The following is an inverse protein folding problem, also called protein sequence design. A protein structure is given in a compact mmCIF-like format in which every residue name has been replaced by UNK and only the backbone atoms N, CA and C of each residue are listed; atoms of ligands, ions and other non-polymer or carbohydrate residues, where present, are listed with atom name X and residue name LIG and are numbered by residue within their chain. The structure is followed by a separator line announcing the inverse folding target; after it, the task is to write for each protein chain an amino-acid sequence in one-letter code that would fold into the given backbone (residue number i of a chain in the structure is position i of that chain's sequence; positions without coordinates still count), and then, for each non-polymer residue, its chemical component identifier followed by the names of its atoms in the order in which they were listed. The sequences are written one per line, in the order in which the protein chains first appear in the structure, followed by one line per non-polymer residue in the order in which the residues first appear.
data_IF_298013191000
#
_entry.id   IF_298013191000
#
_cell.length_a   1.000
_cell.length_b   1.000
_cell.length_c   1.000
_cell.angle_alpha   90.00
_cell.angle_beta   90.00
_cell.angle_gamma   90.00
#
_symmetry.space_group_name_H-M   'P 1'
#
loop_
_entity.id
_entity.type
_entity.pdbx_description
1 polymer ?
#
# COMPACT_ATOMS: atom_id res chain seq x y z
N UNK A 1 -26.17 14.36 -8.96
CA UNK A 1 -25.12 15.07 -8.01
C UNK A 1 -23.76 15.51 -8.12
N UNK A 2 -23.40 16.10 -8.64
CA UNK A 2 -22.45 16.81 -8.72
C UNK A 2 -21.09 15.83 -7.91
N UNK A 3 -20.39 15.18 -9.30
CA UNK A 3 -19.26 13.88 -8.79
C UNK A 3 -18.24 14.52 -8.05
N UNK A 4 -18.08 16.15 -8.15
CA UNK A 4 -16.88 16.66 -7.56
C UNK A 4 -17.20 16.80 -6.21
N UNK A 5 -18.34 17.35 -5.79
CA UNK A 5 -18.49 17.27 -4.88
C UNK A 5 -18.73 15.97 -3.90
N UNK A 6 -18.84 14.62 -4.27
CA UNK A 6 -19.17 13.55 -3.87
C UNK A 6 -17.59 13.16 -3.68
N UNK A 7 -17.08 13.11 -4.52
CA UNK A 7 -15.64 12.89 -4.29
C UNK A 7 -14.54 13.78 -3.28
N UNK A 8 -15.38 14.93 -3.20
CA UNK A 8 -14.66 16.00 -1.56
C UNK A 8 -15.36 15.34 -0.75
N UNK A 9 -16.89 15.44 -0.18
CA UNK A 9 -17.22 14.90 0.81
C UNK A 9 -16.43 13.29 1.21
N UNK A 10 -16.12 12.40 0.03
CA UNK A 10 -15.92 10.74 0.09
C UNK A 10 -13.94 11.37 0.98
N UNK A 11 -13.50 12.07 0.51
CA UNK A 11 -11.84 12.33 0.94
C UNK A 11 -12.17 12.68 2.45
N UNK A 12 -12.90 13.78 2.74
CA UNK A 12 -12.93 14.50 3.98
C UNK A 12 -13.13 13.18 4.90
N UNK A 13 -14.68 12.48 4.72
CA UNK A 13 -14.86 11.37 5.22
C UNK A 13 -13.42 10.39 5.63
N UNK A 14 -12.19 9.76 4.74
CA UNK A 14 -11.09 9.78 4.40
C UNK A 14 -10.24 10.03 5.73
N UNK A 15 -10.00 11.52 5.37
CA UNK A 15 -9.50 11.90 6.37
C UNK A 15 -9.69 12.04 7.48
N UNK A 16 -11.30 11.74 8.13
CA UNK A 16 -11.63 11.60 9.59
C UNK A 16 -11.39 10.68 10.07
N UNK A 17 -11.60 9.75 9.05
CA UNK A 17 -11.14 8.14 9.63
C UNK A 17 -9.64 7.96 9.51
N UNK A 18 -8.93 8.97 10.11
CA UNK A 18 -7.15 8.80 10.00
C UNK A 18 -6.31 8.14 9.22
N UNK A 19 -7.04 7.86 7.49
CA UNK A 19 -6.62 7.24 6.68
C UNK A 19 -5.00 8.09 6.47
N UNK A 20 -4.34 7.08 6.25
CA UNK A 20 -2.77 7.79 5.94
C UNK A 20 -2.75 8.72 4.71
N UNK A 21 -1.98 9.99 4.80
CA UNK A 21 -1.66 10.69 3.49
C UNK A 21 -1.32 10.40 2.38
N UNK A 22 -0.78 9.09 2.00
CA UNK A 22 -0.55 8.50 0.89
C UNK A 22 -1.60 7.52 0.36
N UNK A 23 -2.69 7.36 0.99
CA UNK A 23 -3.67 6.88 1.07
C UNK A 23 -5.01 7.58 0.43
N UNK A 24 -4.89 8.75 0.81
CA UNK A 24 -5.53 10.12 0.52
C UNK A 24 -5.17 10.84 -0.97
N UNK A 25 -4.18 10.90 -0.83
CA UNK A 25 -3.78 11.69 -2.12
C UNK A 25 -3.76 10.47 -3.35
N UNK A 26 -3.56 8.73 -3.17
CA UNK A 26 -3.91 8.16 -4.00
C UNK A 26 -5.17 7.97 -4.47
N UNK A 27 -6.08 8.42 -3.79
CA UNK A 27 -7.70 8.34 -4.03
C UNK A 27 -7.86 9.60 -4.85
N UNK A 28 -7.23 10.94 -4.13
CA UNK A 28 -7.24 11.63 -4.75
C UNK A 28 -7.14 12.12 -6.49
N UNK A 29 -5.84 11.87 -6.65
CA UNK A 29 -5.14 10.98 -7.84
C UNK A 29 -6.32 10.84 -8.65
N UNK A 30 -6.55 9.80 -8.75
CA UNK A 30 -7.89 8.89 -9.49
C UNK A 30 -8.81 9.27 -9.82
N UNK A 31 -9.48 9.92 -8.36
CA UNK A 31 -11.15 10.13 -8.23
C UNK A 31 -10.88 11.85 -9.10
N UNK A 32 -10.00 12.62 -8.64
CA UNK A 32 -10.05 13.80 -10.05
C UNK A 32 -10.39 13.41 -10.94
N UNK A 33 -9.96 11.90 -11.42
CA UNK A 33 -10.02 11.46 -13.57
C UNK A 33 -11.50 11.57 -13.79
N UNK A 34 -11.84 10.64 -12.82
CA UNK A 34 -12.86 10.29 -12.79
C UNK A 34 -14.26 11.49 -12.56
N UNK A 35 -14.24 12.26 -11.54
CA UNK A 35 -14.67 14.05 -11.54
C UNK A 35 -14.79 14.65 -12.54
N UNK A 36 -13.66 14.59 -13.28
CA UNK A 36 -13.38 15.49 -14.88
C UNK A 36 -13.81 14.95 -15.78
N UNK A 37 -14.20 13.28 -16.35
CA UNK A 37 -14.48 12.53 -16.89
C UNK A 37 -16.49 12.78 -16.81
N UNK A 38 -17.04 12.32 -15.61
CA UNK A 38 -18.75 12.92 -15.40
C UNK A 38 -18.73 13.94 -14.16
N UNK A 39 -19.67 15.02 -15.09
CA UNK A 39 -19.67 16.38 -14.15
C UNK A 39 -20.82 15.90 -13.11
N UNK A 40 -21.95 15.46 -13.49
CA UNK A 40 -22.62 14.35 -12.56
C UNK A 40 -22.38 12.68 -12.32
N UNK A 41 -22.68 12.66 -11.14
CA UNK A 41 -21.90 11.15 -10.52
C UNK A 41 -23.17 10.01 -11.32
N UNK A 42 -22.72 9.30 -12.10
CA UNK A 42 -23.49 8.37 -12.70
C UNK A 42 -24.12 7.08 -11.72
N UNK A 43 -25.34 6.46 -12.10
CA UNK A 43 -25.89 5.99 -11.54
C UNK A 43 -26.63 4.84 -11.82
N UNK A 44 -25.97 4.93 -13.41
CA UNK A 44 -26.10 3.56 -14.16
C UNK A 44 -25.08 2.64 -13.67
N UNK A 45 -24.91 1.33 -14.12
CA UNK A 45 -23.61 0.45 -14.03
C UNK A 45 -23.01 1.03 -15.63
N UNK A 46 -23.03 1.23 -16.80
CA UNK A 46 -22.92 1.07 -17.95
C UNK A 46 -21.24 2.62 -18.08
N UNK A 47 -22.01 3.68 -17.23
CA UNK A 47 -21.08 4.57 -17.69
C UNK A 47 -19.54 4.57 -16.52
N UNK A 48 -19.88 3.73 -15.61
CA UNK A 48 -18.84 3.37 -14.53
C UNK A 48 -18.05 2.31 -15.52
N UNK A 49 -18.55 1.31 -15.93
CA UNK A 49 -17.61 0.40 -16.91
C UNK A 49 -17.34 0.85 -17.97
N UNK A 50 -17.62 1.91 -18.42
CA UNK A 50 -16.88 2.65 -19.55
C UNK A 50 -15.62 3.31 -19.46
N UNK A 51 -15.68 3.47 -18.01
CA UNK A 51 -14.82 4.30 -17.46
C UNK A 51 -13.44 3.49 -16.61
N UNK A 52 -13.87 2.57 -16.51
CA UNK A 52 -12.86 1.52 -15.50
C UNK A 52 -12.71 0.84 -17.19
N UNK A 53 -12.84 0.62 -17.96
CA UNK A 53 -12.53 0.24 -19.29
C UNK A 53 -11.76 0.72 -19.91
N UNK A 54 -11.45 2.26 -19.96
CA UNK A 54 -10.50 2.91 -20.38
C UNK A 54 -9.10 3.27 -19.87
N UNK A 55 -9.24 2.95 -18.57
CA UNK A 55 -8.45 3.25 -17.44
C UNK A 55 -7.53 2.00 -17.90
N UNK A 56 -6.23 2.85 -18.47
CA UNK A 56 -4.83 2.25 -18.73
C UNK A 56 -4.19 1.76 -17.03
N UNK A 57 -3.29 0.43 -16.87
CA UNK A 57 -2.82 -0.48 -16.32
C UNK A 57 -2.46 -1.64 -16.25
N UNK A 58 -2.08 -2.28 -14.87
CA UNK A 58 -1.95 -3.67 -15.07
C UNK A 58 -2.60 -4.00 -14.32
N UNK A 59 -3.49 -5.42 -14.31
CA UNK A 59 -4.29 -5.98 -13.75
C UNK A 59 -4.57 -5.88 -12.01
N UNK A 60 -3.99 -5.44 -11.42
CA UNK A 60 -3.68 -5.09 -10.31
C UNK A 60 -4.12 -3.40 -10.00
N UNK A 61 -3.21 -2.65 -11.15
CA UNK A 61 -4.11 -1.18 -10.97
C UNK A 61 -5.59 -1.38 -11.62
N UNK A 62 -5.80 -2.11 -12.42
CA UNK A 62 -7.34 -2.17 -12.50
C UNK A 62 -8.21 -2.14 -11.49
N UNK A 63 -7.69 -3.69 -11.10
CA UNK A 63 -8.82 -3.44 -9.58
C UNK A 63 -8.54 -3.20 -9.08
N UNK A 64 -7.76 -2.11 -8.42
CA UNK A 64 -7.68 -1.43 -6.90
C UNK A 64 -8.50 0.20 -7.82
N UNK A 65 -8.63 0.61 -8.99
CA UNK A 65 -9.22 1.54 -9.45
C UNK A 65 -11.10 1.00 -9.40
N UNK A 66 -10.98 -0.42 -9.57
CA UNK A 66 -12.60 -0.62 -9.79
C UNK A 66 -12.48 -0.83 -7.94
N UNK A 67 -11.74 -1.34 -6.94
CA UNK A 67 -12.01 -0.94 -5.30
C UNK A 67 -12.30 0.95 -4.84
N UNK A 68 -11.79 1.36 -5.77
CA UNK A 68 -11.63 3.09 -5.55
C UNK A 68 -13.43 3.38 -5.94
N UNK A 69 -13.63 3.33 -6.91
CA UNK A 69 -14.93 3.17 -6.79
C UNK A 69 -15.84 2.55 -6.37
N UNK A 70 -16.00 1.03 -6.15
CA UNK A 70 -16.80 0.58 -5.01
C UNK A 70 -16.96 1.39 -3.65
N UNK A 71 -15.65 1.79 -3.10
CA UNK A 71 -15.52 2.37 -1.75
C UNK A 71 -16.05 4.18 -2.02
N UNK A 72 -15.68 4.60 -3.23
CA UNK A 72 -16.83 5.90 -3.09
C UNK A 72 -18.38 5.47 -3.36
N UNK A 73 -19.33 4.67 -4.14
CA UNK A 73 -20.12 4.59 -4.33
C UNK A 73 -20.94 4.06 -3.26
N UNK A 74 -20.08 2.56 -2.87
CA UNK A 74 -20.81 2.61 -0.84
C UNK A 74 -20.66 3.20 -0.16
N UNK A 75 -20.31 4.61 -0.10
CA UNK A 75 -19.87 5.69 0.67
C UNK A 75 -21.09 6.52 0.71
N UNK A 76 -21.44 7.08 -0.96
CA UNK A 76 -22.35 7.77 -1.11
C UNK A 76 -24.06 7.03 -0.97
N UNK A 77 -23.91 6.67 -1.72
CA UNK A 77 -25.26 5.46 -1.35
C UNK A 77 -25.87 5.47 -0.10
N UNK A 78 -24.68 4.90 0.64
CA UNK A 78 -25.21 4.82 1.79
C UNK A 78 -25.87 6.35 3.02
N UNK A 79 -25.13 6.74 2.59
CA UNK A 79 -25.42 8.55 3.40
C UNK A 79 -26.67 8.91 2.66
N UNK A 80 -27.17 8.62 1.76
CA UNK A 80 -28.14 8.84 0.76
C UNK A 80 -29.79 7.80 0.43
N UNK A 81 -29.57 6.68 1.09
CA UNK A 81 -30.17 5.72 0.95
C UNK A 81 -30.47 5.41 -0.01
N UNK A 82 -29.42 5.44 -1.30
CA UNK A 82 -29.70 5.09 -2.58
C UNK A 82 -29.30 3.86 -3.08
N UNK A 83 -29.82 3.07 -4.12
CA UNK A 83 -29.08 1.63 -4.85
C UNK A 83 -27.81 2.16 -4.85
N UNK A 84 -26.69 1.12 -5.01
CA UNK A 84 -25.80 1.21 -5.31
C UNK A 84 -25.55 0.50 -6.48
N UNK A 85 -24.85 1.54 -7.36
CA UNK A 85 -24.50 0.82 -9.12
C UNK A 85 -23.52 -0.29 -8.95
N UNK A 86 -22.60 -0.41 -8.43
CA UNK A 86 -21.46 -0.86 -8.37
C UNK A 86 -21.69 -2.46 -7.66
N UNK A 87 -22.58 -2.52 -7.22
CA UNK A 87 -23.40 -3.99 -6.94
C UNK A 87 -24.02 -4.53 -8.23
N UNK A 88 -23.93 -3.96 -9.29
CA UNK A 88 -23.89 -4.88 -10.50
C UNK A 88 -22.87 -5.01 -11.40
N UNK A 89 -21.52 -4.64 -11.60
CA UNK A 89 -20.52 -4.41 -11.98
C UNK A 89 -19.73 -5.36 -10.82
N UNK A 90 -18.73 -6.17 -12.07
CA UNK A 90 -18.44 -7.03 -11.72
C UNK A 90 -16.84 -6.92 -11.75
N UNK A 91 -15.81 -7.40 -10.86
CA UNK A 91 -14.14 -7.16 -10.49
C UNK A 91 -13.75 -7.13 -12.00
N UNK A 92 -13.14 -5.97 -12.52
CA UNK A 92 -11.50 -6.72 -13.09
C UNK A 92 -10.78 -8.14 -13.36
N UNK A 93 -10.53 -8.72 -13.85
CA UNK A 93 -9.95 -10.13 -13.34
C UNK A 93 -8.91 -9.51 -13.51
N UNK A 94 -8.68 -9.83 -12.01
CA UNK A 94 -6.70 -9.94 -11.57
C UNK A 94 -6.14 -11.31 -11.39
N UNK A 95 -5.10 -11.84 -12.59
CA UNK A 95 -4.68 -13.21 -11.79
C UNK A 95 -4.04 -12.86 -10.63
N UNK A 96 -4.22 -14.23 -9.82
CA UNK A 96 -2.96 -14.29 -8.85
C UNK A 96 -1.32 -14.03 -9.26
N UNK A 97 -0.90 -13.28 -9.07
CA UNK A 97 0.56 -13.47 -9.39
C UNK A 97 1.48 -13.74 -8.28
N UNK A 98 2.03 -15.03 -8.82
CA UNK A 98 3.01 -15.99 -7.82
C UNK A 98 4.34 -14.80 -7.76
N UNK A 99 4.36 -14.75 -6.30
CA UNK A 99 5.83 -13.70 -6.27
C UNK A 99 6.92 -14.55 -6.64
N UNK A 100 8.13 -14.46 -7.33
CA UNK A 100 8.94 -15.45 -6.90
C UNK A 100 9.68 -15.67 -5.71
N UNK A 101 10.31 -16.78 -5.08
CA UNK A 101 10.94 -16.72 -4.00
C UNK A 101 12.37 -16.94 -4.31
N UNK A 102 12.96 -16.15 -3.41
CA UNK A 102 14.61 -16.69 -3.06
C UNK A 102 14.86 -17.49 -2.73
N UNK A 103 15.66 -18.83 -3.73
CA UNK A 103 16.55 -19.74 -3.30
C UNK A 103 17.89 -19.45 -2.77
N UNK A 104 18.09 -20.45 -1.25
CA UNK A 104 19.23 -20.27 -0.49
C UNK A 104 20.40 -19.33 -1.11
N UNK A 105 20.56 -19.95 -2.28
CA UNK A 105 21.68 -19.47 -3.19
C UNK A 105 21.89 -18.27 -4.32
N UNK A 106 20.50 -17.75 -4.45
CA UNK A 106 19.89 -16.37 -4.79
C UNK A 106 20.57 -15.56 -3.54
N UNK A 107 20.07 -15.82 -2.39
CA UNK A 107 20.12 -14.56 -1.25
C UNK A 107 21.46 -14.59 -0.85
N UNK A 108 22.94 -15.66 -0.92
CA UNK A 108 24.32 -15.52 -0.96
C UNK A 108 24.72 -14.17 -1.97
N UNK A 109 23.94 -14.65 -3.03
CA UNK A 109 24.93 -13.68 -4.54
C UNK A 109 24.35 -12.70 -4.07
N UNK A 110 23.05 -12.30 -3.50
CA UNK A 110 22.51 -10.76 -3.19
C UNK A 110 23.73 -10.50 -2.15
N UNK A 111 23.93 -10.77 -1.09
CA UNK A 111 24.67 -10.37 0.02
C UNK A 111 25.89 -10.48 -0.50
N UNK A 112 26.57 -10.88 -1.32
CA UNK A 112 27.94 -10.76 -2.22
C UNK A 112 27.83 -9.51 -3.06
N UNK A 113 26.86 -9.02 -3.35
CA UNK A 113 26.87 -8.17 -3.83
C UNK A 113 27.19 -6.10 -3.07
N UNK A 114 26.95 -6.35 -1.68
CA UNK A 114 27.00 -5.70 -1.04
C UNK A 114 28.20 -5.15 -0.31
N UNK A 115 29.06 -3.96 -0.79
CA UNK A 115 30.47 -4.23 -0.90
C UNK A 115 30.73 -3.17 0.25
N UNK A 116 29.95 -2.19 1.08
CA UNK A 116 29.94 -2.05 2.17
C UNK A 116 28.98 -2.39 3.89
N UNK A 117 29.40 -1.92 5.05
CA UNK A 117 28.97 -2.17 6.03
C UNK A 117 27.26 -1.86 5.98
N UNK A 118 26.90 -0.73 5.57
CA UNK A 118 25.51 -0.35 5.30
C UNK A 118 24.52 -1.45 4.76
N UNK A 119 25.25 -1.26 3.43
CA UNK A 119 24.64 -2.63 2.62
C UNK A 119 24.00 -3.97 2.83
N UNK A 120 25.29 -4.36 3.52
CA UNK A 120 25.06 -5.51 4.18
C UNK A 120 24.66 -5.90 5.32
N UNK A 121 24.73 -4.72 6.38
CA UNK A 121 23.61 -4.90 7.72
C UNK A 121 22.12 -4.73 6.76
N UNK A 122 21.95 -3.99 6.51
CA UNK A 122 20.78 -3.68 6.07
C UNK A 122 19.88 -5.38 5.10
N UNK A 123 20.84 -5.74 3.96
CA UNK A 123 20.28 -7.12 3.91
C UNK A 123 19.90 -8.15 4.95
N UNK A 124 21.00 -8.01 5.47
CA UNK A 124 21.21 -9.34 6.35
C UNK A 124 19.97 -9.34 7.54
N UNK A 125 19.55 -8.06 8.21
CA UNK A 125 18.68 -7.79 8.60
C UNK A 125 17.19 -8.01 8.04
N UNK A 126 17.25 -7.92 6.77
CA UNK A 126 15.81 -7.99 6.02
C UNK A 126 15.46 -9.50 5.99
N UNK A 127 16.64 -10.41 6.09
CA UNK A 127 16.33 -11.79 5.85
C UNK A 127 16.21 -12.46 7.39
N UNK A 128 16.88 -11.88 7.78
CA UNK A 128 16.94 -12.27 9.54
C UNK A 128 15.45 -12.28 10.25
N UNK A 129 15.16 -11.01 9.96
CA UNK A 129 13.30 -10.48 10.22
C UNK A 129 12.49 -10.82 9.64
N UNK A 130 12.75 -11.07 8.62
CA UNK A 130 11.28 -10.84 7.14
C UNK A 130 10.47 -9.30 7.91
N UNK A 131 11.20 -8.27 8.09
CA UNK A 131 10.49 -7.27 8.20
C UNK A 131 10.17 -6.13 6.75
N UNK A 132 8.96 -5.87 6.65
CA UNK A 132 9.03 -4.80 5.51
C UNK A 132 9.85 -3.91 5.52
N UNK A 133 10.24 -3.45 4.70
CA UNK A 133 11.77 -2.31 4.18
C UNK A 133 11.12 -1.35 4.71
N UNK A 134 10.13 -0.28 4.74
CA UNK A 134 9.30 1.10 5.14
C UNK A 134 9.60 0.72 7.24
N UNK A 135 9.44 -0.52 7.76
CA UNK A 135 9.71 -0.62 8.81
C UNK A 135 11.38 -0.39 9.08
N UNK A 136 11.59 -1.31 8.69
CA UNK A 136 13.87 -1.66 8.75
C UNK A 136 14.42 -0.02 8.08
N UNK A 137 13.91 0.65 7.15
CA UNK A 137 14.28 1.86 6.60
C UNK A 137 14.03 3.13 7.99
N UNK A 138 13.34 2.70 8.52
CA UNK A 138 12.09 3.99 9.67
C UNK A 138 12.61 3.60 11.07
N UNK A 139 13.87 2.36 11.19
CA UNK A 139 14.34 1.52 12.17
C UNK A 139 15.32 3.12 13.35
N UNK A 140 15.04 3.30 14.26
CA UNK A 140 15.66 4.01 15.15
C UNK A 140 16.75 3.66 15.99
N UNK A 141 17.60 4.00 16.54
CA UNK A 141 18.68 3.42 17.10
C UNK A 141 18.09 2.84 18.72
N UNK A 142 17.44 3.88 19.36
CA UNK A 142 16.76 3.65 20.41
C UNK A 142 15.51 2.27 20.62
N UNK A 143 15.47 1.85 19.42
CA UNK A 143 14.83 0.40 19.28
C UNK A 143 15.64 -0.56 18.59
N UNK A 144 16.59 -0.43 18.70
CA UNK A 144 17.58 -1.84 19.04
C UNK A 144 17.96 -2.20 20.31
N UNK A 145 17.84 -3.02 20.92
CA UNK A 145 18.24 -3.89 21.47
C UNK A 145 19.12 -5.31 21.62
N UNK A 146 19.87 -5.98 22.63
CA UNK A 146 19.99 -7.46 22.38
C UNK A 146 19.31 -8.47 22.10
N UNK A 147 19.87 -8.55 21.09
CA UNK A 147 18.87 -9.56 20.02
C UNK A 147 17.69 -9.49 19.39
N UNK A 148 17.39 -8.03 20.03
CA UNK A 148 15.59 -7.75 19.15
C UNK A 148 15.66 -5.90 18.45
N UNK A 149 14.80 -6.11 17.79
CA UNK A 149 14.13 -4.73 17.42
C UNK A 149 12.71 -4.51 17.32
N UNK A 150 12.32 -3.09 18.07
CA UNK A 150 11.03 -2.79 17.77
C UNK A 150 10.96 -2.41 16.92
N UNK A 151 9.93 -2.35 16.05
CA UNK A 151 9.39 -1.68 14.23
C UNK A 151 8.37 -1.33 14.56
N UNK A 152 7.72 -0.47 14.15
CA UNK A 152 6.24 0.35 13.91
C UNK A 152 6.27 0.23 12.47
N UNK A 153 4.91 -0.05 11.93
CA UNK A 153 4.47 0.12 10.71
C UNK A 153 3.01 -0.25 10.14
N UNK A 154 2.54 -0.68 9.18
CA UNK A 154 0.92 -0.21 8.94
C UNK A 154 0.01 -1.39 9.81
N UNK A 155 0.37 -2.28 10.45
CA UNK A 155 0.30 -3.00 11.04
C UNK A 155 0.24 -3.50 12.60
N UNK A 156 0.74 -1.99 13.36
CA UNK A 156 1.27 -1.53 14.39
C UNK A 156 2.25 -1.74 14.87
N UNK A 157 2.78 -2.06 15.84
CA UNK A 157 4.32 -1.63 16.41
C UNK A 157 4.66 -3.23 17.28
N UNK A 158 5.97 -4.01 16.84
CA UNK A 158 6.14 -5.53 17.00
C UNK A 158 7.22 -5.45 16.94
N UNK A 159 7.55 -6.38 18.27
CA UNK A 159 9.57 -6.87 18.62
C UNK A 159 9.66 -7.88 17.36
N UNK A 160 10.74 -8.11 17.39
CA UNK A 160 11.29 -8.78 16.39
C UNK A 160 12.84 -9.67 16.89
N UNK A 161 12.87 -11.12 17.04
CA UNK A 161 14.00 -10.96 17.14
C UNK A 161 15.33 -11.18 16.47
N UNK A 162 16.52 -10.95 16.89
CA UNK A 162 17.66 -10.79 15.85
C UNK A 162 18.50 -11.91 15.65
N UNK A 163 18.98 -12.38 15.14
CA UNK A 163 20.60 -12.82 15.32
C UNK A 163 21.53 -12.25 16.45
N UNK A 164 22.45 -12.64 16.58
CA UNK A 164 23.73 -12.25 17.75
C UNK A 164 24.61 -11.76 16.07
N UNK A 165 24.56 -12.13 15.07
CA UNK A 165 25.80 -11.17 13.95
C UNK A 165 25.17 -10.40 13.51
N UNK A 166 23.99 -10.14 13.04
CA UNK A 166 23.46 -8.99 12.35
C UNK A 166 22.85 -7.66 13.94
N UNK A 167 22.95 -8.46 15.24
CA UNK A 167 22.79 -7.64 16.00
C UNK A 167 24.29 -6.45 16.36
N UNK A 168 25.43 -7.32 16.05
CA UNK A 168 26.92 -6.77 15.96
C UNK A 168 27.00 -5.72 14.80
N UNK A 169 26.73 -6.61 13.24
CA UNK A 169 26.43 -5.47 12.29
C UNK A 169 25.59 -4.00 12.72
N UNK A 170 24.99 -4.57 13.38
CA UNK A 170 23.95 -2.84 13.60
C UNK A 170 24.73 -1.57 14.63
N UNK A 171 25.86 -2.97 15.96
CA UNK A 171 26.91 -1.87 16.78
C UNK A 171 27.46 -1.19 16.06
N UNK A 172 28.30 -2.29 14.91
CA UNK A 172 29.60 -1.77 14.12
C UNK A 172 29.16 -0.60 13.32
N UNK A 173 27.70 -0.23 12.46
CA UNK A 173 27.26 0.79 11.76
C UNK A 173 26.69 1.96 12.61
N UNK A 174 26.81 1.89 13.98
CA UNK A 174 25.80 3.05 14.66
C UNK A 174 27.23 3.72 15.35
N UNK A 175 28.16 2.67 15.45
CA UNK A 175 29.59 3.10 15.73
C UNK A 175 30.65 3.77 14.63
N UNK A 176 30.39 3.72 13.33
CA UNK A 176 30.77 4.31 12.35
C UNK A 176 30.48 5.75 11.70
#
# INVERSE_FOLDING_TARGET
MKTQSAVASFLYNRQALSRTPKTIEWYQGFLKKFACSYAELPMDPEPIEEFLAHTKGTPETKHANYRCLKALYRFVCRRKRLLNPMELIDPPSCPEKIMPTLEPQDLMKLLNTANNLRDRTLLSLLIDTGARVGEIASLKRESIQENTIKVTGKRGERVIPISDEVYRMLLALIAS
#
